data_IF_244387017588
#
_entry.id   IF_244387017588
#
_cell.length_a   1.000
_cell.length_b   1.000
_cell.length_c   1.000
_cell.angle_alpha   90.00
_cell.angle_beta   90.00
_cell.angle_gamma   90.00
#
_symmetry.space_group_name_H-M   'P 1'
#
loop_
_entity.id
_entity.type
_entity.pdbx_description
1 polymer ?
#
# COMPACT_ATOMS: atom_id res chain seq x y z
N UNK A 1 4.04 -1.82 12.96
CA UNK A 1 5.10 -1.91 11.99
C UNK A 1 4.27 -3.37 11.05
N UNK A 2 2.89 -4.32 11.74
CA UNK A 2 2.26 -5.15 10.79
C UNK A 2 1.50 -4.29 10.16
N UNK A 3 0.33 -3.17 10.07
CA UNK A 3 -0.20 -2.55 9.48
C UNK A 3 0.63 -1.95 8.11
N UNK A 4 1.33 -1.23 9.02
CA UNK A 4 2.37 -0.28 7.63
C UNK A 4 3.45 -1.36 6.62
N UNK A 5 3.74 -2.90 7.38
CA UNK A 5 4.09 -3.83 6.44
C UNK A 5 2.88 -4.11 5.22
N UNK A 6 1.58 -4.82 5.44
CA UNK A 6 0.30 -4.44 5.13
C UNK A 6 0.31 -3.43 3.85
N UNK A 7 0.08 -2.17 4.36
CA UNK A 7 -0.02 -1.29 3.42
C UNK A 7 0.89 -1.05 2.48
N UNK A 8 2.14 -1.17 2.40
CA UNK A 8 3.12 -1.11 1.68
C UNK A 8 3.22 -2.94 0.73
N UNK A 9 2.58 -3.76 1.35
CA UNK A 9 2.49 -5.17 0.41
C UNK A 9 1.44 -4.60 -0.79
N UNK A 10 0.24 -4.38 -0.04
CA UNK A 10 -0.66 -3.90 -0.75
C UNK A 10 -0.66 -3.11 -2.05
N UNK A 11 0.35 -1.77 -1.62
CA UNK A 11 1.11 -0.65 -2.58
C UNK A 11 1.79 -1.88 -4.25
N UNK A 12 2.46 -2.00 -3.53
CA UNK A 12 3.74 -2.74 -3.98
C UNK A 12 2.98 -3.70 -5.15
N UNK A 13 1.90 -4.83 -4.58
CA UNK A 13 0.67 -5.11 -5.71
C UNK A 13 0.84 -4.58 -6.95
N UNK A 14 -0.05 -3.38 -6.84
CA UNK A 14 -0.08 -2.24 -7.66
C UNK A 14 1.28 -1.51 -9.03
N UNK A 15 1.83 -1.11 -7.77
CA UNK A 15 2.96 -0.60 -8.56
C UNK A 15 3.83 -1.32 -9.21
N UNK A 16 3.95 -2.81 -8.68
CA UNK A 16 5.03 -3.84 -9.09
C UNK A 16 5.85 -3.90 -8.27
N UNK A 17 6.30 -5.41 -8.47
CA UNK A 17 7.87 -5.93 -7.52
C UNK A 17 8.85 -5.88 -8.40
N UNK A 18 10.00 -5.20 -7.76
CA UNK A 18 10.94 -5.50 -8.21
C UNK A 18 11.80 -6.69 -9.26
N UNK A 19 11.34 -7.61 -8.97
CA UNK A 19 11.71 -8.74 -9.25
C UNK A 19 10.59 -9.61 -10.11
N UNK A 20 9.56 -8.62 -10.54
CA UNK A 20 8.62 -9.21 -11.09
C UNK A 20 8.16 -10.64 -10.37
N UNK A 21 8.13 -11.17 -9.36
CA UNK A 21 8.03 -12.53 -9.08
C UNK A 21 6.12 -12.46 -8.64
N UNK A 22 6.18 -11.92 -8.34
CA UNK A 22 4.26 -11.22 -8.60
C UNK A 22 3.46 -10.43 -10.12
N UNK A 23 2.21 -10.85 -10.43
CA UNK A 23 1.59 -10.36 -11.74
C UNK A 23 0.66 -9.02 -10.41
N UNK A 24 1.45 -7.92 -11.29
CA UNK A 24 0.78 -6.65 -11.26
C UNK A 24 -0.59 -6.64 -10.95
N UNK A 25 -1.42 -6.29 -10.05
CA UNK A 25 -2.94 -6.43 -10.02
C UNK A 25 -3.73 -7.24 -9.71
N UNK A 26 -3.06 -8.52 -8.89
CA UNK A 26 -3.27 -9.96 -8.83
C UNK A 26 -4.89 -9.27 -7.33
N UNK A 27 -4.37 -8.60 -7.06
CA UNK A 27 -5.57 -8.16 -5.98
C UNK A 27 -6.82 -7.62 -6.13
N UNK A 28 -6.50 -6.88 -7.41
CA UNK A 28 -8.06 -6.09 -8.31
C UNK A 28 -8.54 -7.46 -8.99
N UNK A 29 -7.80 -8.12 -9.76
CA UNK A 29 -8.38 -9.48 -10.04
C UNK A 29 -8.85 -10.39 -9.16
N UNK A 30 -8.49 -10.54 -7.82
CA UNK A 30 -9.59 -11.33 -6.82
C UNK A 30 -10.80 -10.34 -6.21
N UNK A 31 -11.13 -9.36 -6.76
CA UNK A 31 -11.92 -8.44 -5.98
C UNK A 31 -11.75 -8.46 -4.63
N UNK A 32 -10.73 -7.82 -4.28
CA UNK A 32 -9.92 -7.53 -2.94
C UNK A 32 -10.07 -6.27 -2.81
N UNK A 33 -10.71 -5.65 -1.35
CA UNK A 33 -10.62 -4.37 -1.17
C UNK A 33 -9.43 -4.21 -0.25
N UNK A 34 -8.41 -3.69 -0.97
CA UNK A 34 -6.80 -3.67 -0.10
C UNK A 34 -6.94 -2.04 0.38
N UNK A 35 -5.95 -1.75 0.84
CA UNK A 35 -5.98 0.01 1.89
C UNK A 35 -5.69 0.79 0.58
N UNK A 36 -4.79 0.73 -0.94
CA UNK A 36 -5.41 1.41 -1.53
C UNK A 36 -6.58 1.81 -2.27
N UNK A 37 -7.34 0.98 -2.24
CA UNK A 37 -8.56 0.80 -3.32
C UNK A 37 -9.61 1.80 -1.94
N UNK A 38 -9.71 1.14 -0.22
CA UNK A 38 -10.44 1.69 1.00
C UNK A 38 -10.26 3.61 0.57
N UNK A 39 -9.06 3.67 0.08
CA UNK A 39 -8.23 5.21 0.23
C UNK A 39 -8.64 5.93 -1.00
N UNK A 40 -8.40 5.04 -2.01
CA UNK A 40 -9.08 5.99 -3.11
C UNK A 40 -10.53 5.73 -2.95
N UNK A 41 -11.63 5.38 -2.62
CA UNK A 41 -12.64 5.56 -2.11
C UNK A 41 -13.09 6.73 -1.49
N UNK A 42 -12.25 6.94 -0.40
CA UNK A 42 -12.41 8.52 0.34
C UNK A 42 -12.32 9.41 -0.59
N UNK A 43 -11.11 9.52 -1.42
CA UNK A 43 -10.91 10.60 -2.49
C UNK A 43 -11.64 10.87 -3.67
N UNK A 44 -12.15 9.86 -4.03
CA UNK A 44 -13.08 9.88 -5.63
C UNK A 44 -14.53 10.57 -5.33
N UNK A 45 -14.56 11.23 -6.34
CA UNK A 45 -16.53 11.73 -6.25
C UNK A 45 -17.21 9.97 -6.40
N UNK A 46 -18.52 10.66 -5.99
CA UNK A 46 -19.62 9.30 -5.65
C UNK A 46 -19.77 8.71 -6.87
N UNK A 47 -20.02 9.38 -8.45
CA UNK A 47 -19.92 8.29 -9.66
C UNK A 47 -18.59 7.88 -9.50
N UNK A 48 -17.68 8.41 -9.45
CA UNK A 48 -15.98 7.76 -9.96
C UNK A 48 -16.10 6.48 -8.84
N UNK A 49 -16.67 6.62 -7.60
CA UNK A 49 -16.17 5.27 -6.22
C UNK A 49 -17.20 4.29 -6.54
N UNK A 50 -18.63 4.70 -7.31
CA UNK A 50 -19.51 3.14 -7.73
C UNK A 50 -18.74 2.70 -8.48
N UNK A 51 -18.47 3.26 -9.59
CA UNK A 51 -17.88 2.98 -11.07
C UNK A 51 -16.45 2.12 -10.37
N UNK A 52 -15.50 2.29 -9.44
CA UNK A 52 -14.78 1.81 -9.08
C UNK A 52 -14.58 0.25 -8.23
N UNK A 53 -16.12 0.53 -7.64
CA UNK A 53 -16.54 -0.60 -6.57
C UNK A 53 -16.98 -1.40 -7.37
N UNK A 54 -18.04 -0.81 -8.68
CA UNK A 54 -18.62 -2.22 -9.88
C UNK A 54 -17.10 -2.92 -10.18
N UNK A 55 -16.22 -1.96 -10.44
CA UNK A 55 -14.98 -3.03 -11.24
C UNK A 55 -14.77 -3.64 -10.63
N UNK A 56 -14.04 -3.57 -9.14
CA UNK A 56 -13.29 -4.15 -8.28
C UNK A 56 -14.03 -5.63 -7.99
N UNK A 57 -15.87 -5.19 -8.05
CA UNK A 57 -16.27 -6.50 -7.64
C UNK A 57 -16.94 -7.46 -8.66
N UNK A 58 -16.38 -6.97 -9.81
CA UNK A 58 -16.56 -7.74 -10.51
C UNK A 58 -15.26 -8.59 -11.35
N UNK A 59 -14.29 -8.60 -10.15
CA UNK A 59 -13.17 -9.62 -10.45
C UNK A 59 -12.98 -9.54 -11.95
N UNK A 60 -11.99 -8.05 -12.46
CA UNK A 60 -12.14 -8.36 -13.72
C UNK A 60 -10.69 -9.23 -13.97
N UNK A 61 -10.81 -9.73 -15.02
CA UNK A 61 -9.54 -11.03 -16.25
C UNK A 61 -8.82 -10.15 -16.85
N UNK A 62 -9.70 -8.81 -17.26
CA UNK A 62 -8.69 -8.26 -18.98
C UNK A 62 -7.41 -7.26 -18.11
N UNK A 63 -6.84 -7.32 -18.64
CA UNK A 63 -5.20 -6.62 -17.96
C UNK A 63 -5.63 -4.96 -18.47
N UNK A 64 -6.12 -4.92 -19.75
CA UNK A 64 -6.65 -3.26 -20.05
C UNK A 64 -7.46 -2.83 -18.47
N UNK A 65 -8.60 -3.27 -18.03
CA UNK A 65 -9.39 -2.92 -17.06
C UNK A 65 -8.55 -2.81 -16.03
N UNK A 66 -7.36 -3.91 -15.60
CA UNK A 66 -6.77 -3.28 -14.49
C UNK A 66 -5.54 -2.61 -14.51
N UNK A 67 -5.30 -2.31 -15.75
CA UNK A 67 -3.99 -1.28 -15.87
C UNK A 67 -4.95 -0.19 -15.36
N UNK A 68 -6.19 0.25 -16.15
CA UNK A 68 -7.21 1.31 -15.52
C UNK A 68 -7.59 1.54 -14.62
N UNK A 69 -7.70 0.35 -13.53
CA UNK A 69 -8.22 0.85 -12.51
C UNK A 69 -6.58 1.07 -11.56
N UNK A 70 -5.54 1.13 -11.67
CA UNK A 70 -4.02 1.13 -11.12
C UNK A 70 -3.84 2.36 -11.60
N UNK A 71 -4.06 2.86 -13.10
CA UNK A 71 -3.99 4.69 -12.85
C UNK A 71 -4.94 5.61 -12.62
N UNK A 72 -6.19 4.84 -12.32
CA UNK A 72 -7.19 6.16 -11.37
C UNK A 72 -6.34 5.59 -10.19
N UNK A 73 -6.22 4.76 -9.23
CA UNK A 73 -5.61 4.99 -8.17
C UNK A 73 -4.27 5.83 -8.47
N UNK A 74 -3.45 6.12 -9.02
CA UNK A 74 -2.08 6.93 -9.48
C UNK A 74 -2.56 7.94 -9.23
N UNK A 75 -3.99 8.19 -9.80
CA UNK A 75 -4.29 9.41 -10.37
C UNK A 75 -4.77 10.37 -9.67
N UNK A 76 -6.07 9.68 -8.44
CA UNK A 76 -6.14 9.79 -7.38
C UNK A 76 -5.32 10.85 -6.08
N UNK A 77 -3.87 9.80 -6.18
CA UNK A 77 -3.43 10.49 -5.17
C UNK A 77 -3.34 9.30 -4.10
N UNK A 78 -3.94 7.97 -4.49
CA UNK A 78 -4.14 6.97 -2.97
C UNK A 78 -2.93 6.39 -2.80
N UNK A 79 -2.25 5.86 -3.65
CA UNK A 79 -1.00 5.24 -3.68
C UNK A 79 0.20 5.72 -3.03
N UNK A 80 0.32 7.37 -3.55
CA UNK A 80 0.80 8.05 -2.69
C UNK A 80 0.62 8.17 -1.39
N UNK A 81 -0.67 8.87 -1.03
CA UNK A 81 -1.28 8.80 0.68
C UNK A 81 -0.97 7.62 1.39
N UNK A 82 -1.23 6.05 0.89
CA UNK A 82 -0.81 5.23 1.37
C UNK A 82 0.73 5.02 1.82
N UNK A 83 1.68 5.21 0.96
CA UNK A 83 3.16 5.53 1.71
C UNK A 83 2.94 5.83 2.33
N UNK A 84 2.84 7.62 1.87
CA UNK A 84 2.61 8.47 3.00
C UNK A 84 2.47 7.97 4.42
N UNK A 85 1.15 7.33 4.91
CA UNK A 85 0.48 6.70 5.81
C UNK A 85 1.47 5.33 6.40
N UNK A 86 2.05 4.54 5.72
CA UNK A 86 2.87 4.04 6.18
C UNK A 86 4.17 4.54 6.98
N UNK A 87 4.30 5.39 6.05
CA UNK A 87 6.11 6.18 6.58
C UNK A 87 5.25 6.43 7.97
N UNK A 88 4.04 7.43 7.89
CA UNK A 88 4.14 7.92 9.57
C UNK A 88 3.23 7.32 10.55
N UNK A 89 3.50 5.76 10.14
CA UNK A 89 2.79 4.91 11.17
C UNK A 89 4.18 4.36 11.75
N UNK A 90 5.20 3.83 10.98
CA UNK A 90 6.62 3.82 11.32
C UNK A 90 7.17 4.47 12.71
N UNK A 91 7.43 5.79 11.74
CA UNK A 91 7.70 7.05 12.37
C UNK A 91 7.38 7.12 14.24
N UNK A 92 6.33 7.22 13.69
CA UNK A 92 5.32 7.61 14.98
C UNK A 92 5.27 6.49 16.30
N UNK A 93 5.56 5.11 15.73
CA UNK A 93 5.88 4.05 16.55
C UNK A 93 7.43 4.31 16.93
N UNK A 94 8.25 4.82 16.17
CA UNK A 94 9.65 4.95 16.56
C UNK A 94 9.33 6.27 17.53
N UNK A 95 8.95 6.84 17.66
CA UNK A 95 9.30 8.18 18.25
C UNK A 95 8.48 7.66 19.75
N UNK A 96 7.57 6.94 20.06
CA UNK A 96 7.23 6.20 21.53
C UNK A 96 8.11 5.70 21.78
N UNK A 97 9.20 4.35 20.83
CA UNK A 97 9.80 3.64 21.67
C UNK A 97 10.97 3.80 22.14
N UNK A 98 11.49 5.24 21.21
CA UNK A 98 13.29 5.05 21.08
C UNK A 98 13.63 5.92 22.48
N UNK A 99 12.74 6.65 23.26
CA UNK A 99 12.92 6.75 24.72
C UNK A 99 12.98 5.78 25.60
N UNK A 100 12.11 4.67 25.39
CA UNK A 100 11.98 3.61 26.10
C UNK A 100 13.24 2.63 26.37
N UNK A 101 14.08 2.56 24.62
CA UNK A 101 15.04 1.94 24.76
C UNK A 101 16.26 2.38 24.68
N UNK A 102 17.45 1.49 25.59
CA UNK A 102 18.48 2.20 25.70
C UNK A 102 19.03 2.07 24.53
N UNK A 103 20.55 2.64 24.24
CA UNK A 103 21.12 3.16 23.47
C UNK A 103 21.99 1.54 22.90
N UNK A 104 21.73 0.64 21.88
CA UNK A 104 22.29 -0.97 21.38
C UNK A 104 22.28 -1.04 20.48
N UNK A 105 23.24 -1.98 20.04
CA UNK A 105 23.19 -2.51 18.51
C UNK A 105 21.70 -2.59 18.12
N UNK A 106 21.43 -3.44 19.21
CA UNK A 106 19.89 -4.28 18.72
C UNK A 106 18.87 -2.88 18.45
N UNK A 107 18.93 -2.01 19.16
CA UNK A 107 18.01 -0.19 19.45
C UNK A 107 18.01 -0.22 17.63
N UNK A 108 19.36 0.08 17.03
CA UNK A 108 20.10 0.19 15.66
C UNK A 108 19.68 -0.32 14.71
N UNK A 109 19.24 -2.04 14.93
CA UNK A 109 18.89 -3.04 14.33
C UNK A 109 16.78 -3.43 14.24
N UNK A 110 16.76 -2.24 14.97
CA UNK A 110 14.91 -2.51 15.31
C UNK A 110 14.74 -1.17 14.27
N UNK A 111 15.69 -0.01 14.20
CA UNK A 111 15.16 1.34 13.30
C UNK A 111 15.47 0.91 12.06
N UNK A 112 16.61 -0.10 12.04
CA UNK A 112 16.67 -0.12 10.41
C UNK A 112 16.02 -1.18 9.92
N UNK A 113 15.32 -2.16 11.02
CA UNK A 113 13.82 -2.64 10.26
C UNK A 113 13.02 -2.39 9.46
N UNK A 114 12.29 -1.26 10.41
CA UNK A 114 11.75 -0.49 10.28
C UNK A 114 11.51 0.50 9.17
N UNK A 115 12.57 0.91 8.80
CA UNK A 115 12.81 1.58 7.34
C UNK A 115 12.75 0.34 5.92
N UNK A 116 13.39 -0.66 6.47
CA UNK A 116 13.80 -1.66 5.19
C UNK A 116 11.93 -1.88 5.54
N UNK A 117 11.01 -2.33 5.97
CA UNK A 117 9.31 -2.46 5.74
C UNK A 117 9.07 -1.27 4.78
N UNK A 118 9.64 0.00 5.03
CA UNK A 118 9.19 0.69 3.97
C UNK A 118 9.82 0.68 3.08
N UNK A 119 11.19 0.49 2.42
CA UNK A 119 11.99 0.84 1.58
C UNK A 119 12.36 -0.41 0.67
N UNK A 120 11.33 -1.71 0.86
CA UNK A 120 11.33 -3.07 0.54
C UNK A 120 10.61 -3.22 -1.02
N UNK A 121 11.06 -3.36 -2.14
CA UNK A 121 10.84 -3.96 -3.09
C UNK A 121 10.83 -5.02 -3.89
N UNK A 122 10.87 -5.97 -3.08
CA UNK A 122 11.34 -7.01 -3.99
C UNK A 122 10.11 -7.52 -5.07
#
# INVERSE_FOLDING_TARGET
IGLAFQIVDDTLNLRGFKDNLKSKGEDIAAGKVTFPIAKAMSRLPSNERLGLWKTVSSKPTDPAVIAAVIEQLEDCGALDACERQARQLVETAWQRLDPLLRDSRVKVILRAFGWYVLERSY
#
